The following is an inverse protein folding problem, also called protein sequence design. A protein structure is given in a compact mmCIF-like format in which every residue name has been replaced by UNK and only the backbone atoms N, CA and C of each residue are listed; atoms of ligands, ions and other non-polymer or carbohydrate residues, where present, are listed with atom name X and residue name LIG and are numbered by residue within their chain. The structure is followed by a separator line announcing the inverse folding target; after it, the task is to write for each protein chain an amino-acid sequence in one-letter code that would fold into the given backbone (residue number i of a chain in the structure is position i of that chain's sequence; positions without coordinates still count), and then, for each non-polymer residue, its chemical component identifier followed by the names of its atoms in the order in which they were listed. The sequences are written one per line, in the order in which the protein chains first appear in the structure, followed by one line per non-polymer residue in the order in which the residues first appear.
data_IF_416167331698
#
_entry.id   IF_416167331698
#
_cell.length_a   1.000
_cell.length_b   1.000
_cell.length_c   1.000
_cell.angle_alpha   90.00
_cell.angle_beta   90.00
_cell.angle_gamma   90.00
#
_symmetry.space_group_name_H-M   'P 1'
#
loop_
_entity.id
_entity.type
_entity.pdbx_description
1 polymer ?
#
# COMPACT_ATOMS: atom_id res chain seq x y z
N UNK A 1 8.00 20.54 -12.24
CA UNK A 1 7.72 19.25 -11.85
C UNK A 1 6.42 18.20 -12.82
N UNK A 2 6.79 17.17 -13.96
CA UNK A 2 5.24 16.93 -14.52
C UNK A 2 4.19 16.39 -13.14
N UNK A 3 2.67 16.79 -14.11
CA UNK A 3 1.64 16.11 -13.33
C UNK A 3 1.70 14.65 -12.97
N UNK A 4 1.31 14.24 -11.63
CA UNK A 4 1.04 12.82 -11.68
C UNK A 4 0.44 11.88 -12.57
N UNK A 5 1.24 10.91 -12.95
CA UNK A 5 0.92 10.20 -15.06
C UNK A 5 -0.06 9.33 -14.22
N UNK A 6 -1.41 9.68 -13.96
CA UNK A 6 -2.33 8.63 -13.11
C UNK A 6 -2.57 7.24 -14.46
N UNK A 7 -1.89 5.86 -14.18
CA UNK A 7 -2.07 4.98 -15.38
C UNK A 7 -4.38 5.24 -15.36
N UNK A 8 -4.18 4.24 -16.53
CA UNK A 8 -5.69 3.92 -17.16
C UNK A 8 -5.95 2.59 -16.43
N UNK A 9 -6.90 1.99 -16.23
CA UNK A 9 -7.65 1.14 -15.53
C UNK A 9 -7.30 -0.27 -16.35
N UNK A 10 -7.11 -0.28 -17.57
CA UNK A 10 -5.98 -1.33 -18.64
C UNK A 10 -5.02 -1.56 -17.99
N UNK A 11 -4.13 -0.29 -18.20
CA UNK A 11 -2.35 0.11 -18.05
C UNK A 11 -2.28 -0.70 -16.42
N UNK A 12 -2.82 -0.35 -15.63
CA UNK A 12 -2.79 -0.69 -14.19
C UNK A 12 -3.35 -2.20 -13.66
N UNK A 13 -4.08 -2.74 -14.89
CA UNK A 13 -4.72 -4.10 -14.65
C UNK A 13 -3.38 -5.06 -14.93
N UNK A 14 -2.75 -4.61 -16.44
CA UNK A 14 -1.67 -5.02 -16.98
C UNK A 14 -0.64 -4.95 -16.26
N UNK A 15 -0.25 -4.21 -15.11
CA UNK A 15 0.93 -4.24 -14.69
C UNK A 15 0.67 -5.41 -13.09
N UNK A 16 -0.63 -5.12 -12.73
CA UNK A 16 -1.16 -5.88 -11.62
C UNK A 16 -0.90 -7.74 -12.25
N UNK A 17 -1.26 -7.91 -13.27
CA UNK A 17 -1.13 -9.34 -14.22
C UNK A 17 0.12 -9.55 -14.39
N UNK A 18 1.63 -8.43 -14.21
CA UNK A 18 2.66 -8.91 -14.74
C UNK A 18 3.31 -9.17 -13.26
N UNK A 19 2.84 -8.09 -12.53
CA UNK A 19 3.36 -8.52 -10.68
C UNK A 19 2.88 -10.06 -10.01
N UNK A 20 1.52 -10.50 -10.83
CA UNK A 20 0.89 -11.62 -10.42
C UNK A 20 1.98 -12.82 -10.94
N UNK A 21 2.24 -12.60 -11.88
CA UNK A 21 3.10 -13.55 -12.51
C UNK A 21 4.87 -13.78 -12.65
N UNK A 22 5.36 -12.89 -12.08
CA UNK A 22 6.65 -12.64 -10.96
C UNK A 22 6.44 -13.00 -10.34
N UNK A 23 5.84 -12.55 -9.32
CA UNK A 23 5.95 -12.95 -7.68
C UNK A 23 5.44 -14.54 -7.67
N UNK A 24 4.53 -15.27 -8.20
CA UNK A 24 4.47 -16.62 -8.86
C UNK A 24 5.72 -17.69 -9.09
N UNK A 25 5.94 -16.75 -10.10
CA UNK A 25 7.53 -17.75 -10.71
C UNK A 25 8.42 -17.39 -10.02
N UNK A 26 9.24 -16.37 -8.70
CA UNK A 26 9.68 -16.37 -8.01
C UNK A 26 9.75 -16.99 -6.98
N UNK A 27 8.37 -17.82 -6.76
CA UNK A 27 8.03 -18.58 -5.75
C UNK A 27 7.67 -17.56 -4.53
N UNK A 28 7.13 -16.12 -4.60
CA UNK A 28 6.91 -15.68 -3.74
C UNK A 28 5.73 -15.85 -2.73
N UNK A 29 4.53 -15.66 -3.73
CA UNK A 29 3.45 -16.29 -3.55
C UNK A 29 2.52 -17.90 -4.09
N UNK A 30 1.89 -18.28 -3.40
CA UNK A 30 0.79 -19.34 -3.99
C UNK A 30 -0.17 -19.27 -4.79
N UNK A 31 -0.50 -20.24 -5.37
CA UNK A 31 -1.38 -20.17 -7.05
C UNK A 31 -3.15 -19.66 -6.21
N UNK A 32 -3.17 -19.40 -4.98
CA UNK A 32 -4.47 -18.95 -4.49
C UNK A 32 -4.07 -17.61 -4.21
N UNK A 33 -3.36 -17.23 -3.86
CA UNK A 33 -2.69 -15.21 -3.90
C UNK A 33 -2.77 -14.98 -5.74
N UNK A 34 -1.87 -16.13 -6.34
CA UNK A 34 -1.89 -15.92 -7.97
C UNK A 34 -3.48 -15.32 -8.63
N UNK A 35 -4.16 -16.43 -8.29
CA UNK A 35 -5.71 -16.14 -8.71
C UNK A 35 -6.42 -15.26 -8.75
N UNK A 36 -6.21 -14.65 -7.02
CA UNK A 36 -6.91 -13.35 -6.69
C UNK A 36 -6.43 -12.37 -7.47
N UNK A 37 -4.88 -11.88 -7.89
CA UNK A 37 -4.14 -10.87 -8.41
C UNK A 37 -4.97 -10.97 -9.48
N UNK A 38 -4.75 -12.36 -10.39
CA UNK A 38 -5.40 -12.40 -11.70
C UNK A 38 -7.02 -11.94 -12.21
N UNK A 39 -7.48 -12.27 -11.16
CA UNK A 39 -9.61 -11.86 -11.08
C UNK A 39 -9.02 -10.15 -11.04
N UNK A 40 -8.23 -9.60 -10.29
CA UNK A 40 -8.43 -8.02 -10.05
C UNK A 40 -7.65 -7.27 -11.37
N UNK A 41 -6.92 -8.00 -12.06
CA UNK A 41 -6.20 -7.66 -12.74
C UNK A 41 -7.17 -7.57 -14.37
N UNK A 42 -8.11 -8.84 -14.31
CA UNK A 42 -8.83 -9.53 -15.40
C UNK A 42 -9.79 -7.67 -15.48
N UNK A 43 -10.37 -7.54 -13.82
CA UNK A 43 -11.52 -6.53 -13.52
C UNK A 43 -10.92 -5.45 -13.92
N UNK A 44 -9.60 -4.81 -13.66
CA UNK A 44 -9.32 -3.34 -14.28
C UNK A 44 -9.35 -3.34 -15.95
N UNK A 45 -9.22 -4.47 -16.29
CA UNK A 45 -8.59 -4.22 -17.79
C UNK A 45 -10.15 -4.32 -18.55
N UNK A 46 -11.19 -5.02 -18.15
CA UNK A 46 -12.83 -4.58 -18.07
C UNK A 46 -13.08 -3.38 -18.35
N UNK A 47 -12.55 -2.43 -17.14
CA UNK A 47 -12.85 -1.11 -17.66
C UNK A 47 -12.26 0.12 -18.41
N UNK A 48 -11.18 -0.43 -19.29
CA UNK A 48 -10.72 -0.09 -20.60
C UNK A 48 -9.63 1.09 -20.20
N UNK A 49 -9.65 1.95 -21.19
CA UNK A 49 -8.72 3.24 -20.84
C UNK A 49 -9.06 4.43 -19.60
N UNK A 50 -10.34 4.15 -18.48
CA UNK A 50 -10.58 5.30 -17.68
C UNK A 50 -8.95 5.36 -16.81
N UNK A 51 -9.24 6.72 -16.16
CA UNK A 51 -8.29 7.27 -15.43
C UNK A 51 -8.86 7.10 -13.96
N UNK A 52 -9.89 6.79 -13.66
CA UNK A 52 -10.95 6.56 -12.62
C UNK A 52 -11.29 5.24 -12.83
N UNK A 53 -10.77 4.88 -11.40
CA UNK A 53 -11.10 2.90 -11.17
C UNK A 53 -10.91 2.43 -9.95
N UNK A 54 -10.95 1.55 -9.81
CA UNK A 54 -10.87 1.23 -7.88
C UNK A 54 -10.64 -0.63 -8.48
N UNK A 55 -10.01 -1.20 -6.88
CA UNK A 55 -10.14 -2.55 -7.03
C UNK A 55 -9.51 -3.10 -5.62
N UNK A 56 -10.41 -4.02 -4.78
CA UNK A 56 -9.88 -4.61 -3.43
C UNK A 56 -9.42 -5.57 -3.63
N UNK A 57 -8.58 -5.96 -2.17
CA UNK A 57 -7.94 -7.47 -1.68
C UNK A 57 -8.74 -7.82 -0.54
N UNK A 58 -9.77 -8.91 -0.53
CA UNK A 58 -10.54 -8.65 0.49
C UNK A 58 -9.71 -9.38 1.69
N UNK A 59 -10.18 -8.98 3.21
CA UNK A 59 -9.26 -9.69 4.40
C UNK A 59 -9.51 -10.78 4.46
N UNK A 60 -10.20 -11.46 3.84
CA UNK A 60 -10.85 -13.36 3.57
C UNK A 60 -9.88 -13.84 2.07
N UNK A 61 -9.43 -13.17 1.71
CA UNK A 61 -8.68 -13.30 0.62
C UNK A 61 -7.40 -12.53 0.31
N UNK A 62 -6.88 -12.57 1.33
CA UNK A 62 -5.38 -11.92 0.82
C UNK A 62 -4.62 -12.20 0.04
N UNK A 63 -3.64 -11.55 0.14
CA UNK A 63 -2.16 -11.58 -0.84
C UNK A 63 -1.28 -12.38 0.31
N UNK A 64 -1.12 -14.12 0.65
CA UNK A 64 -0.58 -14.28 0.84
C UNK A 64 0.98 -14.81 0.65
N UNK A 65 1.94 -14.41 0.99
CA UNK A 65 3.66 -14.66 -0.01
C UNK A 65 3.95 -16.10 1.24
N UNK A 66 4.91 -17.01 0.61
CA UNK A 66 5.14 -18.00 1.11
C UNK A 66 5.71 -17.95 2.42
N UNK A 67 5.79 -19.10 3.12
CA UNK A 67 6.12 -18.93 4.67
C UNK A 67 8.27 -18.52 4.03
N UNK A 68 8.26 -18.16 5.32
CA UNK A 68 9.95 -17.77 5.64
C UNK A 68 10.55 -18.39 7.09
N UNK A 69 11.89 -18.96 7.29
CA UNK A 69 12.31 -19.18 8.49
C UNK A 69 12.89 -17.56 8.79
N UNK A 70 12.60 -17.01 10.00
CA UNK A 70 12.99 -15.94 10.60
C UNK A 70 13.89 -16.15 11.75
N UNK A 71 15.10 -15.75 11.82
CA UNK A 71 15.89 -16.11 13.18
C UNK A 71 15.11 -15.86 14.47
N UNK A 72 14.01 -14.95 14.82
CA UNK A 72 13.84 -14.96 16.20
C UNK A 72 12.97 -15.27 16.21
N UNK A 73 11.93 -15.78 14.64
CA UNK A 73 10.68 -16.17 14.86
C UNK A 73 10.15 -17.14 13.51
N UNK A 74 10.31 -18.73 14.32
CA UNK A 74 10.37 -20.14 13.44
C UNK A 74 9.95 -20.06 12.23
N UNK A 75 8.90 -19.73 12.02
CA UNK A 75 8.43 -19.68 10.13
C UNK A 75 7.42 -18.57 10.18
N UNK A 76 7.02 -17.42 9.79
CA UNK A 76 6.52 -16.31 9.33
C UNK A 76 6.27 -16.02 8.06
N UNK A 77 5.20 -15.87 7.39
CA UNK A 77 4.49 -14.89 6.20
C UNK A 77 3.75 -14.01 6.25
N UNK A 78 4.24 -13.31 5.72
CA UNK A 78 3.21 -11.92 5.34
C UNK A 78 1.97 -11.42 4.08
N UNK A 79 1.05 -11.30 5.17
CA UNK A 79 0.00 -11.29 4.28
C UNK A 79 -0.35 -10.05 3.96
N UNK A 80 -1.01 -9.31 2.73
CA UNK A 80 -1.59 -8.10 2.48
C UNK A 80 -3.18 -7.88 1.97
N UNK A 81 -3.68 -7.28 2.52
CA UNK A 81 -4.83 -6.61 1.82
C UNK A 81 -5.34 -5.67 1.88
N UNK A 82 -5.61 -4.75 0.63
CA UNK A 82 -6.14 -3.02 0.48
C UNK A 82 -7.15 -2.73 -0.16
N UNK A 83 -7.57 -1.74 -0.02
CA UNK A 83 -8.73 -1.47 -0.86
C UNK A 83 -7.71 0.00 -1.90
N UNK A 84 -7.86 0.34 -2.71
CA UNK A 84 -7.26 1.22 -4.01
C UNK A 84 -8.78 1.79 -4.90
N UNK A 85 -8.63 3.04 -4.60
CA UNK A 85 -9.96 4.36 -5.52
C UNK A 85 -8.70 5.14 -5.95
N UNK A 86 -8.95 5.31 -7.25
CA UNK A 86 -8.25 6.60 -7.75
C UNK A 86 -9.30 7.22 -8.77
N UNK A 87 -9.30 8.40 -9.16
CA UNK A 87 -10.01 9.25 -9.83
C UNK A 87 -8.70 10.82 -10.09
N UNK A 88 -9.03 10.74 -11.69
CA UNK A 88 -8.03 11.91 -12.14
C UNK A 88 -8.45 13.31 -11.19
N UNK A 89 -7.10 13.94 -10.63
CA UNK A 89 -7.58 15.14 -9.81
C UNK A 89 -8.07 16.68 -10.48
N UNK A 90 -8.97 17.37 -10.34
CA UNK A 90 -9.30 18.05 -11.03
C UNK A 90 -8.43 19.35 -11.34
N UNK A 91 -7.35 19.59 -10.06
CA UNK A 91 -6.59 20.45 -10.16
C UNK A 91 -5.27 19.45 -9.99
N UNK A 92 -3.76 20.93 -10.01
CA UNK A 92 -2.66 20.15 -9.54
C UNK A 92 -2.62 20.05 -8.46
N UNK A 93 -1.66 19.29 -7.30
CA UNK A 93 -1.46 19.07 -6.01
C UNK A 93 -2.19 18.81 -4.92
N UNK A 94 -3.62 18.02 -5.76
CA UNK A 94 -4.64 17.13 -5.03
C UNK A 94 -3.92 15.52 -5.27
N UNK A 95 -4.00 14.75 -4.58
CA UNK A 95 -4.23 13.46 -4.87
C UNK A 95 -4.83 12.54 -5.35
N UNK A 96 -4.13 11.98 -6.10
CA UNK A 96 -5.08 10.74 -7.25
C UNK A 96 -6.21 10.14 -6.54
N UNK A 97 -5.94 9.54 -5.14
CA UNK A 97 -6.51 8.49 -4.53
C UNK A 97 -7.88 9.05 -3.77
N UNK A 98 -8.59 8.75 -3.65
CA UNK A 98 -9.71 8.76 -3.51
C UNK A 98 -10.10 7.78 -1.76
N UNK A 99 -9.44 6.37 -2.11
CA UNK A 99 -9.07 5.69 -1.06
C UNK A 99 -8.25 4.82 -1.26
N UNK A 100 -7.06 4.95 -0.02
CA UNK A 100 -6.04 3.99 -0.07
C UNK A 100 -6.35 3.42 1.25
N UNK A 101 -6.29 2.34 1.90
CA UNK A 101 -6.67 1.36 2.92
C UNK A 101 -5.12 0.45 2.71
N UNK A 102 -3.86 0.16 2.66
CA UNK A 102 -3.00 -1.13 2.76
C UNK A 102 -2.76 -2.04 3.81
N UNK A 103 -3.23 -3.13 4.33
CA UNK A 103 -2.62 -3.45 5.53
C UNK A 103 -1.77 -4.59 5.31
N UNK A 104 -0.75 -4.94 6.13
CA UNK A 104 0.05 -5.99 6.00
C UNK A 104 0.17 -6.49 7.30
N UNK A 105 0.19 -7.89 7.62
CA UNK A 105 -0.11 -8.58 8.76
C UNK A 105 1.24 -9.88 8.63
N UNK A 106 2.06 -10.02 9.60
CA UNK A 106 3.08 -10.76 9.60
C UNK A 106 2.35 -12.12 10.05
N UNK A 107 2.28 -13.72 9.95
CA UNK A 107 1.77 -14.31 10.83
C UNK A 107 2.74 -14.89 11.25
N UNK A 108 2.71 -15.69 12.60
CA UNK A 108 3.42 -17.36 12.80
C UNK A 108 2.54 -18.24 12.43
N UNK A 109 2.85 -18.86 11.52
CA UNK A 109 2.25 -19.73 10.83
C UNK A 109 2.21 -21.07 11.32
N UNK A 110 3.14 -21.46 12.32
CA UNK A 110 3.17 -22.63 13.49
C UNK A 110 2.29 -22.57 14.24
N UNK A 111 2.81 -21.55 15.51
CA UNK A 111 1.43 -20.80 15.95
C UNK A 111 0.28 -20.68 15.79
N UNK A 112 -0.23 -20.23 14.72
CA UNK A 112 -1.30 -19.30 14.18
C UNK A 112 -1.42 -17.73 14.41
N UNK A 113 -0.51 -17.08 15.22
CA UNK A 113 -0.58 -16.11 15.56
C UNK A 113 -0.09 -14.79 14.75
N UNK A 114 -0.95 -13.59 15.37
CA UNK A 114 -0.92 -12.56 14.14
C UNK A 114 0.95 -11.49 14.91
N UNK A 115 1.56 -11.90 14.23
CA UNK A 115 2.78 -11.73 15.48
C UNK A 115 2.75 -9.57 14.93
N UNK A 116 3.18 -8.97 13.96
CA UNK A 116 2.76 -7.65 13.41
C UNK A 116 1.53 -7.47 12.19
N UNK A 117 1.19 -6.35 12.64
CA UNK A 117 0.17 -5.27 11.22
C UNK A 117 0.65 -4.18 11.62
N UNK A 118 0.65 -3.83 10.31
CA UNK A 118 0.74 -2.55 10.08
C UNK A 118 -0.08 -1.83 8.64
N UNK A 119 -0.58 -0.64 8.69
CA UNK A 119 -1.50 0.24 8.28
C UNK A 119 -0.93 1.15 7.04
N UNK A 120 -1.12 1.67 5.98
CA UNK A 120 -0.43 2.43 4.97
C UNK A 120 -1.26 3.15 4.58
N UNK A 121 -1.93 3.95 5.19
CA UNK A 121 -3.18 4.58 4.42
C UNK A 121 -3.75 6.24 4.36
N UNK A 122 -4.59 6.26 3.53
CA UNK A 122 -5.16 7.33 3.60
C UNK A 122 -6.14 7.92 4.48
N UNK A 123 -5.89 8.98 5.22
CA UNK A 123 -6.63 9.72 6.16
C UNK A 123 -8.38 9.47 5.67
N UNK A 124 -8.54 8.35 7.01
CA UNK A 124 -10.45 9.28 6.72
C UNK A 124 -11.14 10.60 6.67
N UNK A 125 -11.93 10.42 5.39
CA UNK A 125 -12.88 11.56 5.42
C UNK A 125 -14.21 11.84 6.56
N UNK A 126 -14.18 12.24 7.18
CA UNK A 126 -15.20 12.44 7.94
C UNK A 126 -16.89 12.55 7.41
N UNK A 127 -17.94 12.09 8.03
CA UNK A 127 -19.00 12.46 7.17
C UNK A 127 -19.37 13.97 6.89
N UNK A 128 -18.91 14.25 8.21
CA UNK A 128 -18.49 15.72 7.93
C UNK A 128 -17.40 16.88 6.61
N UNK A 129 -17.28 16.13 5.77
CA UNK A 129 -15.85 16.50 5.21
C UNK A 129 -14.25 16.65 5.96
N UNK A 130 -14.71 16.08 7.17
CA UNK A 130 -13.20 16.72 8.27
C UNK A 130 -12.63 15.66 8.43
N UNK A 131 -11.37 15.77 7.84
CA UNK A 131 -10.16 14.74 7.90
C UNK A 131 -10.32 13.86 9.60
N UNK A 132 -9.40 13.26 9.98
CA UNK A 132 -8.63 12.25 11.10
C UNK A 132 -8.03 13.66 11.36
N UNK A 133 -7.52 13.36 12.37
CA UNK A 133 -6.16 14.25 12.62
C UNK A 133 -4.81 13.28 12.41
N UNK A 134 -3.71 14.16 11.85
CA UNK A 134 -2.79 12.80 11.54
C UNK A 134 -2.37 13.66 10.08
N UNK A 135 -1.25 13.28 9.46
CA UNK A 135 -0.94 13.31 7.81
C UNK A 135 -1.75 12.85 7.05
N UNK A 136 -2.01 13.39 5.98
CA UNK A 136 -3.20 12.35 5.07
C UNK A 136 -2.45 11.25 4.58
N UNK A 137 -1.57 11.04 4.41
CA UNK A 137 -0.64 9.48 3.99
C UNK A 137 0.04 9.60 5.36
N UNK A 138 -0.54 8.48 6.17
CA UNK A 138 0.25 7.93 7.32
C UNK A 138 0.79 6.21 7.22
N UNK A 139 1.99 5.89 7.54
CA UNK A 139 2.10 4.55 8.48
C UNK A 139 1.80 4.13 9.78
N UNK A 140 1.12 3.18 10.32
CA UNK A 140 0.43 3.28 11.59
C UNK A 140 0.12 1.70 12.26
N UNK A 141 1.56 1.16 12.77
CA UNK A 141 1.71 -0.10 13.44
C UNK A 141 0.39 -0.79 14.56
N UNK A 142 0.04 -1.79 14.81
CA UNK A 142 -1.19 -2.06 15.33
C UNK A 142 -2.86 -2.46 14.55
N UNK A 143 -3.82 -1.84 15.16
CA UNK A 143 -5.14 -1.88 14.73
C UNK A 143 -6.04 -2.86 14.95
N UNK A 144 -7.57 -3.06 15.33
CA UNK A 144 -8.52 -3.85 16.01
C UNK A 144 -8.32 -5.60 14.71
N UNK A 145 -7.77 -6.50 15.53
CA UNK A 145 -8.01 -7.66 14.75
C UNK A 145 -8.16 -8.56 16.03
N UNK A 146 -8.97 -7.67 17.35
CA UNK A 146 -8.69 -9.03 18.59
C UNK A 146 -10.46 -9.35 18.18
N UNK A 147 -11.00 -10.50 18.92
CA UNK A 147 -12.36 -10.67 19.61
C UNK A 147 -12.62 -9.90 20.57
N UNK A 148 -13.63 -8.90 20.92
CA UNK A 148 -13.99 -8.28 22.08
C UNK A 148 -13.36 -8.64 23.40
N UNK A 149 -12.95 -10.27 23.66
CA UNK A 149 -12.53 -10.72 24.64
C UNK A 149 -10.75 -10.45 25.34
N UNK A 150 -10.26 -9.90 24.27
CA UNK A 150 -8.61 -9.57 24.46
C UNK A 150 -8.76 -8.19 24.36
N UNK A 151 -9.56 -7.18 24.26
CA UNK A 151 -9.04 -5.87 24.25
C UNK A 151 -8.46 -5.34 25.55
N UNK A 152 -8.44 -6.53 26.40
CA UNK A 152 -7.19 -6.25 27.84
C UNK A 152 -6.15 -6.07 27.87
N UNK A 153 -5.58 -6.72 26.40
CA UNK A 153 -4.09 -6.59 25.72
C UNK A 153 -4.00 -5.30 25.03
N UNK A 154 -4.56 -4.44 24.55
CA UNK A 154 -4.62 -3.19 24.04
C UNK A 154 -3.79 -2.09 24.45
N UNK A 155 -3.40 -1.31 23.57
CA UNK A 155 -2.28 -0.32 24.18
C UNK A 155 -3.20 0.61 24.26
N UNK A 156 -3.68 1.18 25.66
CA UNK A 156 -4.34 2.25 26.34
C UNK A 156 -3.31 3.60 25.75
N UNK A 157 -2.88 3.52 24.86
CA UNK A 157 -2.16 4.91 24.24
C UNK A 157 -2.91 4.82 22.85
N UNK A 158 -2.90 6.38 22.44
CA UNK A 158 -3.38 6.56 21.22
C UNK A 158 -2.03 6.30 20.55
N UNK A 159 -2.60 5.14 19.01
CA UNK A 159 -1.26 4.82 18.18
C UNK A 159 -0.96 5.89 17.62
N UNK A 160 0.41 6.23 16.91
CA UNK A 160 1.07 7.62 16.31
C UNK A 160 0.89 6.98 14.94
N UNK A 161 0.24 8.18 14.29
CA UNK A 161 0.64 8.14 12.78
C UNK A 161 1.60 8.51 12.08
N UNK A 162 2.48 7.77 12.08
CA UNK A 162 3.61 8.93 10.49
C UNK A 162 3.44 9.02 9.64
N UNK A 163 4.24 10.06 8.96
CA UNK A 163 3.54 10.88 7.70
C UNK A 163 4.53 9.70 7.22
N UNK A 164 4.09 9.18 5.97
CA UNK A 164 4.71 7.94 5.41
C UNK A 164 4.30 8.10 3.84
N UNK A 165 5.00 8.26 2.59
CA UNK A 165 4.40 7.96 1.12
C UNK A 165 3.25 6.97 0.95
N UNK A 166 2.16 7.03 -0.02
CA UNK A 166 1.88 6.11 -0.27
C UNK A 166 1.84 5.20 -0.98
N UNK A 167 1.54 3.70 -0.58
CA UNK A 167 2.14 2.35 -1.91
C UNK A 167 0.98 1.98 -1.79
N UNK A 168 0.70 1.48 -2.90
CA UNK A 168 -0.36 0.59 -3.20
C UNK A 168 0.19 -0.39 -3.75
N UNK A 169 -0.37 -1.68 -3.88
CA UNK A 169 0.20 -3.24 -3.70
C UNK A 169 1.58 -3.44 -4.73
N UNK A 170 1.73 -2.74 -5.68
CA UNK A 170 3.11 -3.03 -6.46
C UNK A 170 3.94 -2.56 -5.13
N UNK A 171 4.22 -0.60 -4.79
CA UNK A 171 5.00 -0.45 -3.64
C UNK A 171 5.20 -1.23 -2.52
N UNK A 172 3.93 -1.90 -2.12
CA UNK A 172 3.48 -2.58 -1.06
C UNK A 172 4.40 -4.24 -0.99
N UNK A 173 4.18 -4.95 -2.59
CA UNK A 173 4.78 -6.00 -2.71
C UNK A 173 6.12 -5.75 -2.71
N UNK A 174 7.19 -4.52 -3.04
CA UNK A 174 8.58 -4.17 -3.57
C UNK A 174 8.59 -4.10 -1.79
N UNK A 175 8.33 -3.38 -0.69
CA UNK A 175 9.08 -3.88 0.64
C UNK A 175 9.11 -4.66 0.80
N UNK A 176 7.62 -5.71 0.94
CA UNK A 176 7.63 -6.91 1.50
C UNK A 176 8.71 -7.75 1.04
N UNK A 177 9.28 -7.60 -0.42
CA UNK A 177 10.20 -8.62 -1.06
C UNK A 177 11.32 -8.28 -0.30
N UNK A 178 11.90 -6.91 -0.47
CA UNK A 178 13.10 -6.37 -0.04
C UNK A 178 13.18 -6.71 1.91
N UNK A 179 12.37 -6.76 2.38
CA UNK A 179 12.90 -7.38 4.17
C UNK A 179 12.58 -8.36 4.16
N UNK A 180 11.67 -9.06 4.10
CA UNK A 180 11.42 -10.55 4.01
C UNK A 180 12.29 -11.52 3.26
N UNK A 181 12.26 -11.23 2.19
CA UNK A 181 13.22 -12.01 0.86
C UNK A 181 14.10 -11.37 0.47
N UNK A 182 15.12 -11.19 1.06
CA UNK A 182 16.60 -10.78 1.05
C UNK A 182 17.08 -11.28 -0.50
N UNK A 183 17.35 -12.66 -0.31
CA UNK A 183 17.67 -13.81 -1.78
C UNK A 183 16.90 -13.20 -2.77
N UNK A 184 15.84 -13.38 -2.31
CA UNK A 184 14.77 -13.11 -3.68
C UNK A 184 14.72 -11.46 -4.48
N UNK A 185 15.02 -10.57 -3.55
CA UNK A 185 15.30 -8.75 -3.69
C UNK A 185 16.16 -8.80 -4.28
N UNK A 186 17.47 -9.69 -4.43
CA UNK A 186 18.87 -9.20 -4.85
C UNK A 186 18.63 -9.70 -5.88
N UNK A 187 17.44 -10.97 -6.80
CA UNK A 187 17.69 -11.14 -8.11
C UNK A 187 16.91 -10.53 -8.70
N UNK A 188 15.87 -9.69 -8.46
CA UNK A 188 15.05 -9.52 -8.96
C UNK A 188 14.49 -7.37 -8.95
N UNK A 189 15.72 -6.72 -8.10
CA UNK A 189 15.64 -5.65 -7.99
C UNK A 189 16.20 -4.78 -8.86
N UNK A 190 16.95 -5.40 -9.91
CA UNK A 190 17.59 -4.74 -11.06
C UNK A 190 16.89 -5.13 -12.08
N UNK A 191 15.92 -6.32 -12.25
CA UNK A 191 15.11 -6.65 -13.76
C UNK A 191 14.43 -5.59 -14.51
N UNK A 192 14.56 -5.23 -15.30
CA UNK A 192 14.20 -4.10 -16.46
C UNK A 192 12.71 -4.01 -16.00
N UNK A 193 11.87 -5.65 -16.06
CA UNK A 193 10.13 -5.83 -16.16
C UNK A 193 10.23 -5.56 -14.68
N UNK A 194 10.39 -5.41 -13.40
CA UNK A 194 10.53 -5.12 -12.44
C UNK A 194 10.43 -3.94 -11.99
N UNK A 195 11.46 -3.29 -12.39
CA UNK A 195 11.82 -1.49 -12.87
C UNK A 195 10.66 -1.01 -13.18
N UNK A 196 9.68 -1.33 -14.01
CA UNK A 196 8.70 -1.10 -15.31
C UNK A 196 7.47 -1.04 -13.84
N UNK A 197 7.55 -2.24 -13.19
CA UNK A 197 6.71 -2.06 -12.56
C UNK A 197 6.34 -0.82 -11.50
N UNK A 198 7.60 -1.57 -10.64
CA UNK A 198 8.08 -0.02 -9.57
C UNK A 198 7.75 1.95 -10.13
N UNK A 199 8.56 1.65 -11.33
CA UNK A 199 8.07 2.73 -12.19
C UNK A 199 6.41 3.66 -12.25
N UNK A 200 5.92 2.65 -12.47
CA UNK A 200 4.39 3.13 -12.85
C UNK A 200 3.98 3.01 -11.23
N UNK A 201 3.88 2.54 -10.43
CA UNK A 201 3.75 3.00 -9.07
C UNK A 201 4.12 4.07 -8.09
N UNK A 202 5.26 3.89 -8.54
CA UNK A 202 6.10 5.11 -8.07
C UNK A 202 4.97 6.59 -8.41
N UNK A 203 5.03 6.63 -9.93
CA UNK A 203 4.45 8.15 -10.64
C UNK A 203 3.28 7.82 -10.34
N UNK A 204 2.25 7.05 -10.09
CA UNK A 204 0.74 7.01 -9.23
C UNK A 204 1.15 7.62 -8.08
N UNK A 205 1.87 7.25 -6.55
CA UNK A 205 2.18 7.35 -5.71
C UNK A 205 3.08 8.67 -4.86
N UNK A 206 3.79 8.68 -5.54
CA UNK A 206 5.07 9.60 -5.21
C UNK A 206 4.76 11.44 -5.56
N UNK A 207 4.35 11.54 -6.37
CA UNK A 207 4.42 13.07 -7.49
C UNK A 207 3.72 14.21 -6.31
N UNK A 208 2.47 13.97 -5.82
CA UNK A 208 1.50 14.95 -5.29
C UNK A 208 2.74 15.27 -3.95
N UNK A 209 2.67 13.69 -2.99
CA UNK A 209 3.48 13.92 -1.96
C UNK A 209 4.80 14.40 -2.00
N UNK A 210 5.56 14.04 -2.85
CA UNK A 210 7.23 15.21 -2.87
C UNK A 210 7.03 16.20 -3.30
N UNK A 211 6.03 16.67 -4.11
CA UNK A 211 5.99 18.07 -4.55
C UNK A 211 5.36 18.87 -2.86
N UNK A 212 4.71 18.91 -2.53
CA UNK A 212 4.43 19.15 -1.23
C UNK A 212 5.16 19.29 -0.14
N UNK A 213 5.96 18.05 0.21
CA UNK A 213 7.70 18.27 0.70
C UNK A 213 8.32 19.79 0.17
N UNK A 214 8.44 19.51 -1.12
CA UNK A 214 9.20 19.97 -1.61
C UNK A 214 8.88 21.64 -1.53
N UNK A 215 7.92 21.83 -1.74
CA UNK A 215 6.94 23.25 -1.39
C UNK A 215 6.99 23.75 -0.51
N UNK A 216 6.75 23.06 0.53
CA UNK A 216 7.05 23.48 1.96
C UNK A 216 8.35 24.20 2.32
N UNK A 217 9.79 23.06 1.78
CA UNK A 217 10.67 23.57 1.61
C UNK A 217 11.63 24.75 1.18
N UNK A 218 10.78 24.95 -0.15
CA UNK A 218 10.99 26.35 -0.61
C UNK A 218 10.23 27.89 -0.38
N UNK A 219 9.03 27.31 0.04
CA UNK A 219 8.09 28.55 -0.01
C UNK A 219 8.58 29.29 1.20
N UNK A 220 7.86 28.49 2.48
CA UNK A 220 7.60 29.56 3.59
C UNK A 220 8.23 28.49 5.04
N UNK A 221 8.38 28.91 6.00
CA UNK A 221 8.87 28.65 7.21
C UNK A 221 7.55 27.81 8.23
N UNK A 222 7.71 26.48 7.80
CA UNK A 222 6.21 25.51 8.37
C UNK A 222 7.15 24.75 8.44
N UNK A 223 6.60 23.05 9.81
CA UNK A 223 7.31 22.09 9.68
C UNK A 223 6.28 21.17 8.40
N UNK A 224 7.71 20.26 8.28
CA UNK A 224 6.72 19.00 7.30
C UNK A 224 5.85 18.85 7.48
N UNK A 225 5.63 18.37 8.90
CA UNK A 225 5.12 17.69 9.49
C UNK A 225 3.47 18.05 9.55
N UNK A 226 3.36 19.40 9.54
CA UNK A 226 2.21 20.51 9.44
C UNK A 226 1.89 20.45 8.03
N UNK A 227 2.83 20.58 6.69
CA UNK A 227 2.08 20.75 5.48
C UNK A 227 1.86 19.41 4.97
N UNK A 228 2.49 18.20 5.52
CA UNK A 228 1.34 17.12 5.34
C UNK A 228 0.13 16.47 6.14
N UNK A 229 0.03 17.62 7.16
CA UNK A 229 -1.42 16.85 7.62
C UNK A 229 -2.71 17.02 7.18
N UNK A 230 -3.81 16.51 7.67
CA UNK A 230 -4.23 16.05 6.52
C UNK A 230 -5.58 16.91 6.12
N UNK A 231 -5.71 18.25 7.29
CA UNK A 231 -6.82 18.91 7.29
C UNK A 231 -5.90 20.07 6.21
N UNK A 232 -4.27 20.56 5.77
CA UNK A 232 -3.91 21.51 5.29
C UNK A 232 -3.90 21.00 3.91
N UNK A 233 -4.45 19.83 3.33
CA UNK A 233 -4.13 19.00 1.74
C UNK A 233 -5.48 19.85 1.32
N UNK A 234 -6.55 20.03 2.04
CA UNK A 234 -8.18 20.41 1.19
C UNK A 234 -7.87 22.27 0.92
#
# INVERSE_FOLDING_TARGET
MKRAEIPTAIEMGTKLDYLSRLLFREQLIHYRSKSHIDKLSKQLKELGATKTWQYLIQVSKPIEFVPMTDKKLSHIAPRVYLTVAVKSPDKEGISPFTRLVTVIEVWDILNGELQSRWHIDLANCQKKGAYQAGPLFHLQGGGLLMPQAEKTKELKVSIPRWAYPPMELILTSEMIVANFYPDKWKKIRGQKKWLELVYVAQRLCYPTYFQRIQKCLSEQPQSVLNALWATDWG
#
